data_IF_746759696551
#
_entry.id   IF_746759696551
#
_cell.length_a   1.000
_cell.length_b   1.000
_cell.length_c   1.000
_cell.angle_alpha   90.00
_cell.angle_beta   90.00
_cell.angle_gamma   90.00
#
_symmetry.space_group_name_H-M   'P 1'
#
loop_
_entity.id
_entity.type
_entity.pdbx_description
1 polymer ?
#
# COMPACT_ATOMS: atom_id res chain seq x y z
N UNK A 1 8.50 -23.73 -26.22
CA UNK A 1 8.27 -22.65 -25.88
C UNK A 1 6.39 -21.72 -26.46
N UNK A 2 5.76 -21.41 -25.67
CA UNK A 2 4.82 -20.66 -26.35
C UNK A 2 4.75 -19.33 -26.76
N UNK A 3 3.63 -19.23 -27.63
CA UNK A 3 3.91 -18.08 -28.95
C UNK A 3 3.47 -16.78 -28.04
N UNK A 4 4.05 -15.68 -28.25
CA UNK A 4 3.51 -14.32 -27.62
C UNK A 4 2.57 -13.56 -28.74
N UNK A 5 1.62 -13.02 -28.16
CA UNK A 5 0.73 -12.37 -29.35
C UNK A 5 0.64 -11.14 -28.75
N UNK A 6 0.33 -9.89 -29.38
CA UNK A 6 0.26 -8.36 -28.79
C UNK A 6 -1.05 -8.65 -28.57
N UNK A 7 -1.09 -7.04 -27.71
CA UNK A 7 -2.09 -7.62 -26.85
C UNK A 7 -2.92 -5.70 -27.55
N UNK A 8 -4.27 -5.69 -27.27
CA UNK A 8 -4.71 -4.56 -28.00
C UNK A 8 -5.03 -3.56 -26.74
N UNK A 9 -4.41 -2.01 -27.23
CA UNK A 9 -4.22 -0.75 -26.10
C UNK A 9 -5.76 -0.59 -25.27
N UNK A 10 -6.68 -1.21 -25.63
CA UNK A 10 -8.20 -0.89 -24.63
C UNK A 10 -8.14 -2.18 -23.78
N UNK A 11 -6.97 -3.42 -23.74
CA UNK A 11 -7.16 -4.68 -23.05
C UNK A 11 -5.95 -4.65 -22.14
N UNK A 12 -5.22 -3.29 -22.46
CA UNK A 12 -4.20 -3.01 -21.32
C UNK A 12 -3.59 -3.14 -19.81
N UNK A 13 -5.16 -2.74 -19.43
CA UNK A 13 -5.52 -2.67 -17.67
C UNK A 13 -6.06 -4.12 -17.61
N UNK A 14 -6.38 -4.82 -18.56
CA UNK A 14 -7.16 -6.32 -18.14
C UNK A 14 -5.81 -7.97 -18.52
N UNK A 15 -4.49 -6.73 -18.66
CA UNK A 15 -3.16 -8.13 -19.02
C UNK A 15 -2.60 -6.82 -17.33
N UNK A 16 -2.51 -8.26 -16.37
CA UNK A 16 -2.03 -7.56 -15.05
C UNK A 16 -0.51 -6.76 -14.87
N UNK A 17 -1.45 -5.30 -14.89
CA UNK A 17 -0.43 -4.44 -15.31
C UNK A 17 0.21 -4.31 -13.86
N UNK A 18 1.53 -3.73 -13.85
CA UNK A 18 2.37 -3.71 -12.66
C UNK A 18 1.52 -2.86 -12.04
N UNK A 19 0.83 -3.52 -10.55
CA UNK A 19 0.58 -3.13 -9.69
C UNK A 19 0.83 -3.27 -7.97
N UNK A 20 0.23 -2.38 -7.42
CA UNK A 20 0.89 -2.62 -5.54
C UNK A 20 -0.18 -3.35 -4.61
N UNK A 21 -0.20 -3.51 -3.46
CA UNK A 21 -1.07 -3.75 -2.66
C UNK A 21 -2.30 -2.82 -2.69
N UNK A 22 -3.15 -3.96 -2.46
CA UNK A 22 -4.49 -2.71 -2.29
C UNK A 22 -4.48 -2.08 -0.92
N UNK A 23 -4.63 -0.91 -0.72
CA UNK A 23 -4.61 0.18 0.20
C UNK A 23 -5.75 1.05 0.58
N UNK A 24 -6.29 1.01 1.96
CA UNK A 24 -7.07 2.08 1.76
C UNK A 24 -6.33 3.52 2.43
N UNK A 25 -6.11 4.36 1.58
CA UNK A 25 -5.03 5.85 2.37
C UNK A 25 -6.83 6.64 3.06
N UNK A 26 -6.21 7.36 4.73
CA UNK A 26 -6.92 7.95 5.37
C UNK A 26 -6.27 9.59 5.02
N UNK A 27 -6.96 10.30 5.54
CA UNK A 27 -6.60 11.65 5.34
C UNK A 27 -7.29 12.27 6.10
N UNK A 28 -7.22 13.94 6.66
CA UNK A 28 -7.91 14.95 7.40
C UNK A 28 -7.40 15.78 6.93
N UNK A 29 -8.67 16.46 6.61
CA UNK A 29 -9.04 18.22 6.20
C UNK A 29 -8.22 18.98 7.37
N UNK A 30 -7.91 19.67 7.35
CA UNK A 30 -7.53 21.26 8.42
C UNK A 30 -8.33 21.13 9.81
N UNK A 31 -10.03 21.32 9.40
CA UNK A 31 -11.03 21.18 10.16
C UNK A 31 -11.18 19.61 11.14
N UNK A 32 -10.13 18.53 10.55
CA UNK A 32 -10.25 17.31 11.15
C UNK A 32 -11.44 15.92 10.52
N UNK A 33 -11.78 16.56 9.54
CA UNK A 33 -12.78 15.89 8.59
C UNK A 33 -12.13 14.69 7.97
N UNK A 34 -12.79 13.52 8.36
CA UNK A 34 -11.40 12.51 7.82
C UNK A 34 -12.04 12.08 6.43
N UNK A 35 -11.37 11.42 5.65
CA UNK A 35 -11.32 11.19 4.71
C UNK A 35 -10.71 9.80 4.27
N UNK A 36 -11.47 8.56 3.60
CA UNK A 36 -10.85 7.40 3.03
C UNK A 36 -11.17 7.14 1.37
N UNK A 37 -9.59 6.54 0.96
CA UNK A 37 -9.84 6.00 -0.64
C UNK A 37 -9.11 4.90 -0.52
N UNK A 38 -9.69 4.42 -1.63
CA UNK A 38 -9.30 3.02 -1.71
C UNK A 38 -8.14 3.21 -3.24
N UNK A 39 -6.85 2.40 -3.21
CA UNK A 39 -5.57 2.77 -3.75
C UNK A 39 -4.96 1.29 -3.77
N UNK A 40 -4.65 1.07 -5.06
CA UNK A 40 -3.98 -0.14 -5.77
C UNK A 40 -2.73 0.23 -6.68
N UNK A 41 -1.76 1.81 -6.51
CA UNK A 41 -0.80 2.63 -6.84
C UNK A 41 0.10 2.53 -5.69
N UNK A 42 -0.31 1.72 -4.41
CA UNK A 42 0.50 2.57 -3.39
C UNK A 42 2.11 1.21 -3.44
N UNK A 43 2.75 1.95 -3.43
CA UNK A 43 4.44 0.86 -3.04
C UNK A 43 5.24 1.36 -2.43
N UNK A 44 6.09 1.11 -1.40
CA UNK A 44 7.51 1.20 -0.92
C UNK A 44 8.39 2.02 -1.88
N UNK A 45 8.76 2.98 -1.84
CA UNK A 45 9.92 3.27 -2.76
C UNK A 45 11.43 3.59 -1.98
N UNK A 46 11.55 3.66 -0.74
CA UNK A 46 12.80 3.72 0.02
C UNK A 46 12.69 2.28 1.13
N UNK A 47 13.77 1.63 1.54
CA UNK A 47 13.94 1.08 2.86
C UNK A 47 14.00 2.36 3.82
N UNK A 48 15.45 2.66 3.61
CA UNK A 48 16.29 3.16 5.00
C UNK A 48 16.51 4.72 4.53
N UNK A 49 15.82 6.11 4.96
CA UNK A 49 14.82 6.09 5.78
C UNK A 49 13.53 5.45 4.99
N UNK A 50 12.32 4.71 5.72
CA UNK A 50 11.57 4.11 4.73
C UNK A 50 10.14 5.00 3.91
N UNK A 51 10.43 4.78 2.78
CA UNK A 51 9.26 5.76 1.91
C UNK A 51 8.60 5.18 1.64
N UNK A 52 6.69 5.57 1.40
CA UNK A 52 5.69 4.94 0.58
C UNK A 52 5.28 6.10 -0.17
N UNK A 53 5.03 5.64 -1.51
CA UNK A 53 4.22 6.45 -2.46
C UNK A 53 2.77 6.11 -3.20
N UNK A 54 2.32 6.47 -3.40
CA UNK A 54 0.85 6.35 -4.09
C UNK A 54 0.40 7.87 -5.12
N UNK A 55 -0.48 7.14 -5.98
CA UNK A 55 -1.09 8.32 -6.68
C UNK A 55 -2.67 8.36 -6.72
N UNK A 56 -3.07 9.62 -6.70
CA UNK A 56 -4.04 9.72 -6.40
C UNK A 56 -5.03 11.10 -7.30
N UNK A 57 -6.22 11.23 -7.51
CA UNK A 57 -6.66 12.08 -8.71
C UNK A 57 -6.72 13.61 -8.06
N UNK A 58 -7.03 14.58 -9.38
CA UNK A 58 -7.33 15.94 -9.01
C UNK A 58 -8.87 16.00 -8.35
N UNK A 59 -9.13 17.09 -7.69
CA UNK A 59 -10.22 17.04 -7.87
C UNK A 59 -10.85 15.96 -6.41
N UNK A 60 -9.88 15.56 -5.82
CA UNK A 60 -10.52 14.72 -4.74
C UNK A 60 -10.13 14.88 -3.53
N UNK A 61 -10.99 14.53 -2.00
CA UNK A 61 -10.32 15.23 -0.73
C UNK A 61 -9.15 14.21 -0.81
N UNK A 62 -8.37 13.07 -0.76
CA UNK A 62 -6.91 12.73 -0.73
C UNK A 62 -6.40 13.67 -1.21
N UNK A 63 -6.27 14.23 -2.39
CA UNK A 63 -5.57 14.89 -3.31
C UNK A 63 -5.51 16.61 -2.55
N UNK A 64 -6.80 17.06 -2.01
CA UNK A 64 -6.56 18.29 -1.18
C UNK A 64 -6.05 18.16 0.26
N UNK A 65 -6.20 17.19 1.00
CA UNK A 65 -6.23 17.22 2.25
C UNK A 65 -4.49 17.03 1.97
N UNK A 66 -4.20 15.74 1.51
CA UNK A 66 -2.80 15.62 0.96
C UNK A 66 -1.98 17.25 0.77
N UNK A 67 -2.22 18.24 -0.01
CA UNK A 67 -1.29 19.20 0.17
C UNK A 67 -1.87 20.17 1.47
N UNK A 68 -2.97 20.24 1.64
CA UNK A 68 -3.34 21.27 2.80
C UNK A 68 -3.02 20.49 3.93
N UNK A 69 -2.50 19.27 4.66
CA UNK A 69 -1.66 18.84 5.83
C UNK A 69 -0.90 17.89 5.37
N UNK A 70 -0.44 17.79 4.52
CA UNK A 70 0.92 16.71 4.14
C UNK A 70 0.98 15.76 4.99
N UNK A 71 -0.25 15.16 5.52
CA UNK A 71 -0.30 13.46 6.36
C UNK A 71 -1.48 12.48 6.17
N UNK A 72 -0.89 11.78 5.77
CA UNK A 72 -1.69 10.04 5.27
C UNK A 72 -1.30 9.43 5.91
N UNK A 73 -2.22 8.47 5.83
CA UNK A 73 -1.92 6.72 6.74
C UNK A 73 -2.36 5.63 5.51
N UNK A 74 -1.57 5.12 5.29
CA UNK A 74 -1.85 3.74 4.63
C UNK A 74 -2.07 2.47 5.79
N UNK A 75 -3.34 2.07 5.31
CA UNK A 75 -3.87 0.73 6.17
C UNK A 75 -3.90 -0.13 4.76
N UNK A 76 -3.31 -0.87 4.73
CA UNK A 76 -2.87 -2.04 4.36
C UNK A 76 -4.18 -3.52 4.49
N UNK A 77 -5.44 -3.44 3.28
CA UNK A 77 -6.48 -4.50 3.45
C UNK A 77 -6.04 -5.34 3.21
N UNK A 78 -6.83 -6.70 4.16
CA UNK A 78 -6.75 -8.33 4.14
C UNK A 78 -7.15 -8.53 2.84
N UNK A 79 -7.05 -9.27 2.38
CA UNK A 79 -8.08 -10.23 1.57
C UNK A 79 -8.99 -11.42 1.90
N UNK A 80 -9.68 -10.65 2.44
CA UNK A 80 -11.30 -11.09 2.72
C UNK A 80 -12.71 -10.18 2.26
N UNK A 81 -13.20 -11.10 1.89
CA UNK A 81 -14.43 -10.81 0.57
C UNK A 81 -15.14 -9.99 1.45
N UNK A 82 -15.69 -9.48 2.78
CA UNK A 82 -16.16 -8.56 3.94
C UNK A 82 -15.34 -7.01 3.41
N UNK A 83 -14.18 -7.21 3.59
CA UNK A 83 -12.72 -6.19 3.58
C UNK A 83 -12.67 -5.80 2.35
N UNK A 84 -12.39 -6.85 0.86
CA UNK A 84 -12.18 -6.10 -0.32
C UNK A 84 -14.21 -5.08 -0.86
N UNK A 85 -15.17 -5.54 -0.10
CA UNK A 85 -16.48 -4.97 -0.24
C UNK A 85 -16.66 -3.49 0.66
N UNK A 86 -16.15 -3.60 1.66
CA UNK A 86 -15.51 -2.12 2.26
C UNK A 86 -14.73 -1.38 1.43
N UNK A 87 -13.72 -1.95 0.71
CA UNK A 87 -12.70 -1.05 0.09
C UNK A 87 -13.52 -0.15 -1.15
N UNK A 88 -14.41 -1.66 -1.95
CA UNK A 88 -14.74 -0.85 -2.63
C UNK A 88 -15.43 0.22 -2.57
N UNK A 89 -16.27 -0.10 -1.27
CA UNK A 89 -17.16 1.69 -0.82
C UNK A 89 -16.61 2.64 -1.23
N UNK A 90 -15.06 2.61 -0.02
CA UNK A 90 -14.20 3.44 -0.28
C UNK A 90 -13.65 4.60 -1.55
N UNK A 91 -13.69 3.66 -2.89
CA UNK A 91 -13.89 4.26 -3.99
C UNK A 91 -15.13 4.61 -4.77
N UNK A 92 -15.49 4.80 -4.10
CA UNK A 92 -16.92 5.45 -5.13
C UNK A 92 -16.71 6.88 -4.66
N UNK A 93 -17.59 7.44 -6.08
CA UNK A 93 -17.77 8.64 -5.71
C UNK A 93 -18.75 9.47 -4.71
N UNK A 94 -17.94 9.59 -3.70
CA UNK A 94 -19.24 10.09 -2.72
C UNK A 94 -18.94 12.42 -2.77
N UNK A 95 -20.22 12.60 -2.50
CA UNK A 95 -19.54 14.11 -2.31
C UNK A 95 -18.94 14.74 -1.30
N UNK A 96 -17.90 15.41 -1.38
CA UNK A 96 -16.85 15.92 -0.69
C UNK A 96 -17.63 16.51 0.82
N UNK A 97 -16.65 15.63 1.61
CA UNK A 97 -17.09 15.83 3.21
C UNK A 97 -17.57 15.01 3.25
N UNK A 98 -17.92 14.04 2.70
CA UNK A 98 -18.63 12.84 3.59
C UNK A 98 -17.55 12.07 3.71
N UNK A 99 -17.69 11.18 5.49
CA UNK A 99 -17.22 10.36 5.83
C UNK A 99 -17.16 9.07 5.57
N UNK A 100 -16.12 8.42 4.15
CA UNK A 100 -15.77 7.02 3.82
C UNK A 100 -16.10 5.83 4.64
N UNK A 101 -15.37 6.08 5.55
CA UNK A 101 -15.30 5.06 6.71
C UNK A 101 -16.12 4.32 7.44
N UNK A 102 -17.21 5.69 7.91
CA UNK A 102 -19.04 5.14 8.11
C UNK A 102 -19.64 4.73 7.26
N UNK A 103 -19.63 5.31 5.43
CA UNK A 103 -20.36 4.36 4.76
C UNK A 103 -19.98 2.93 4.29
N UNK A 104 -18.66 2.60 4.73
CA UNK A 104 -17.73 1.49 4.34
C UNK A 104 -18.04 0.62 5.78
N UNK A 105 -18.67 1.20 6.95
CA UNK A 105 -18.76 0.27 7.97
C UNK A 105 -17.88 -0.18 8.78
N UNK A 106 -16.40 0.82 8.32
CA UNK A 106 -14.98 0.76 9.17
C UNK A 106 -14.95 1.79 10.33
N UNK A 107 -13.43 0.95 11.22
CA UNK A 107 -14.20 1.60 12.40
C UNK A 107 -12.61 2.91 12.89
N UNK A 108 -12.57 4.10 12.39
CA UNK A 108 -11.71 4.39 12.59
C UNK A 108 -10.89 4.47 14.25
N UNK A 109 -9.46 4.31 14.03
CA UNK A 109 -8.90 4.35 15.32
C UNK A 109 -7.63 5.09 15.24
N UNK A 110 -7.05 5.95 16.62
CA UNK A 110 -6.41 7.15 16.42
C UNK A 110 -4.68 6.33 15.97
N UNK A 111 -4.36 7.45 15.25
CA UNK A 111 -3.29 7.18 15.09
C UNK A 111 -1.77 7.57 16.22
N UNK A 112 -0.87 6.68 15.81
CA UNK A 112 0.37 7.18 16.85
C UNK A 112 0.76 8.40 16.80
N UNK A 113 1.10 9.42 16.22
CA UNK A 113 1.78 10.35 15.46
C UNK A 113 1.04 11.53 14.79
N UNK A 114 0.11 11.14 14.09
CA UNK A 114 -0.70 12.07 13.02
C UNK A 114 -2.35 11.83 13.33
N UNK A 115 -2.37 13.10 12.32
CA UNK A 115 -4.34 13.47 12.63
C UNK A 115 -5.05 11.93 11.69
N UNK A 116 -4.66 11.87 11.04
CA UNK A 116 -5.62 11.37 9.84
C UNK A 116 -5.86 9.70 10.72
N UNK A 117 -7.04 8.98 10.61
CA UNK A 117 -6.84 7.76 11.47
C UNK A 117 -6.53 6.30 10.66
N UNK A 118 -6.21 5.42 11.36
CA UNK A 118 -5.97 4.24 11.12
C UNK A 118 -7.51 3.43 10.90
N UNK A 119 -7.19 2.47 10.75
CA UNK A 119 -8.58 1.80 10.57
C UNK A 119 -8.39 0.57 11.16
N UNK A 120 -9.63 -0.02 12.18
CA UNK A 120 -9.19 -1.04 13.09
C UNK A 120 -9.22 -2.69 12.23
N UNK A 121 -9.82 -2.77 11.29
CA UNK A 121 -10.34 -3.92 10.29
C UNK A 121 -8.83 -4.49 9.75
N UNK A 122 -7.87 -3.46 9.44
CA UNK A 122 -6.51 -3.08 8.81
C UNK A 122 -5.64 -4.01 9.71
N UNK A 123 -5.16 -5.14 9.32
CA UNK A 123 -3.70 -5.50 10.53
C UNK A 123 -2.90 -4.84 10.08
N UNK A 124 -2.52 -3.78 9.49
CA UNK A 124 -0.90 -3.17 9.44
C UNK A 124 -1.07 -1.84 8.83
N UNK A 125 -0.17 -1.21 9.17
CA UNK A 125 -0.52 0.82 9.16
C UNK A 125 0.93 1.33 9.52
N UNK A 126 0.98 2.27 8.38
CA UNK A 126 2.11 2.93 7.76
C UNK A 126 1.50 4.47 8.24
N UNK A 127 1.62 5.29 9.06
CA UNK A 127 1.62 6.91 9.21
C UNK A 127 2.50 7.54 8.65
N UNK A 128 2.60 8.07 7.95
CA UNK A 128 3.15 9.47 7.12
C UNK A 128 3.13 10.38 6.79
N UNK A 129 4.41 11.30 6.91
CA UNK A 129 4.30 12.82 6.27
C UNK A 129 4.96 12.94 5.30
N UNK A 130 4.45 13.72 4.20
CA UNK A 130 4.50 13.49 2.96
C UNK A 130 5.79 14.47 2.95
N UNK A 131 6.96 14.36 1.88
CA UNK A 131 7.94 14.50 1.77
C UNK A 131 8.16 15.53 0.40
N UNK A 132 7.49 15.00 -0.66
CA UNK A 132 7.44 15.72 -1.97
C UNK A 132 6.25 14.81 -2.58
N UNK A 133 5.89 15.89 -3.16
CA UNK A 133 4.71 15.65 -4.50
C UNK A 133 5.00 15.64 -5.62
N UNK A 134 4.43 15.07 -6.83
CA UNK A 134 4.74 15.60 -7.99
C UNK A 134 3.18 15.65 -9.05
N UNK A 135 2.90 16.37 -9.15
CA UNK A 135 1.81 16.67 -10.12
C UNK A 135 2.29 16.59 -11.66
N UNK A 136 1.00 15.75 -12.61
CA UNK A 136 1.25 15.85 -13.83
C UNK A 136 -0.34 15.17 -14.23
N UNK A 137 -0.53 15.88 -15.28
CA UNK A 137 -2.11 15.81 -15.75
C UNK A 137 -2.97 16.24 -14.89
N UNK A 138 -3.21 15.37 -14.67
CA UNK A 138 -5.28 15.40 -13.52
C UNK A 138 -4.53 14.16 -12.25
N UNK A 139 -3.13 13.79 -12.13
CA UNK A 139 -2.73 13.12 -10.90
C UNK A 139 -2.07 14.08 -10.26
N UNK A 140 -1.74 13.58 -8.59
CA UNK A 140 -0.58 13.87 -8.11
C UNK A 140 -0.02 12.94 -7.33
N UNK A 141 1.31 12.16 -8.07
CA UNK A 141 2.41 11.23 -7.24
C UNK A 141 2.40 11.91 -5.69
N UNK A 142 2.05 11.19 -4.75
CA UNK A 142 2.62 11.42 -3.11
C UNK A 142 3.74 10.68 -2.50
N UNK A 143 4.75 10.82 -2.64
CA UNK A 143 5.48 10.67 -1.78
C UNK A 143 5.49 10.49 0.13
N UNK A 144 5.57 9.94 1.36
CA UNK A 144 5.71 10.26 2.63
C UNK A 144 6.84 9.52 2.97
N UNK A 145 7.02 10.03 4.01
CA UNK A 145 8.47 9.75 4.96
C UNK A 145 7.42 8.54 6.07
N UNK A 146 7.48 7.28 6.19
CA UNK A 146 7.30 6.59 7.37
C UNK A 146 7.57 7.13 8.43
N UNK A 147 7.00 7.67 9.35
CA UNK A 147 6.65 8.30 10.87
C UNK A 147 6.40 7.45 12.42
N UNK A 148 5.32 6.22 12.20
CA UNK A 148 5.49 5.00 12.50
C UNK A 148 4.33 3.65 11.89
N UNK A 149 4.70 2.72 12.14
CA UNK A 149 4.24 1.28 12.03
C UNK A 149 3.81 0.78 12.89
N UNK A 150 2.40 0.40 12.75
CA UNK A 150 1.89 -0.78 13.81
C UNK A 150 1.18 -2.27 12.96
N UNK A 151 1.00 -2.81 13.68
CA UNK A 151 0.91 -4.13 13.05
C UNK A 151 -0.24 -4.86 14.62
N UNK A 152 -1.37 -5.74 14.23
CA UNK A 152 -1.29 -6.83 15.06
C UNK A 152 -0.60 -7.72 15.75
N UNK A 153 -1.11 -7.46 17.47
CA UNK A 153 -0.12 -8.14 17.78
C UNK A 153 0.63 -9.91 17.34
N UNK A 154 -1.01 -10.31 17.05
CA UNK A 154 -0.69 -11.84 16.70
C UNK A 154 -0.31 -11.47 15.34
N UNK A 155 -0.01 -11.11 14.09
CA UNK A 155 0.37 -11.12 12.87
C UNK A 155 1.77 -10.56 12.80
N UNK A 156 2.25 -11.05 14.37
CA UNK A 156 3.65 -10.84 14.02
C UNK A 156 4.14 -11.82 15.07
N UNK A 157 5.70 -12.39 14.53
CA UNK A 157 6.02 -13.27 15.36
C UNK A 157 6.78 -12.31 17.11
N UNK A 158 7.18 -13.16 17.56
CA UNK A 158 8.25 -12.65 18.65
C UNK A 158 9.48 -11.97 17.74
N UNK A 159 9.83 -12.91 16.58
CA UNK A 159 11.62 -12.84 15.87
C UNK A 159 11.19 -11.60 14.76
N UNK A 160 9.98 -10.59 14.94
CA UNK A 160 9.48 -9.83 13.92
C UNK A 160 9.00 -10.43 11.95
N UNK A 161 8.72 -11.73 12.53
CA UNK A 161 8.37 -11.98 10.99
C UNK A 161 6.65 -11.71 10.90
N UNK A 162 5.77 -11.88 9.99
CA UNK A 162 5.15 -11.41 9.77
C UNK A 162 4.49 -12.76 9.21
N UNK A 163 3.41 -13.11 9.90
CA UNK A 163 2.14 -13.98 10.14
C UNK A 163 1.34 -13.97 8.75
N UNK A 164 1.88 -14.26 7.47
CA UNK A 164 1.27 -14.45 6.19
C UNK A 164 -0.15 -14.68 6.26
N UNK A 165 -0.58 -15.74 7.06
CA UNK A 165 -2.07 -16.29 6.94
C UNK A 165 -2.65 -15.47 7.86
N UNK A 166 -2.66 -14.35 8.48
CA UNK A 166 -3.49 -13.64 9.58
C UNK A 166 -3.16 -12.03 8.43
N UNK A 167 -2.29 -11.59 7.88
CA UNK A 167 -2.01 -10.28 7.06
C UNK A 167 -2.84 -10.64 5.76
N UNK A 168 -2.81 -11.68 5.57
CA UNK A 168 -3.71 -11.72 4.08
C UNK A 168 -3.55 -10.49 3.05
N UNK A 169 -2.35 -9.84 2.89
CA UNK A 169 -2.60 -8.49 2.02
C UNK A 169 -3.17 -9.14 0.08
N UNK A 170 -4.18 -8.19 0.32
CA UNK A 170 -4.75 -8.35 -1.10
C UNK A 170 -3.87 -7.52 -1.72
N UNK A 171 -3.92 -7.50 -3.49
CA UNK A 171 -3.14 -7.08 -4.59
C UNK A 171 -4.63 -6.72 -5.15
N UNK A 172 -4.83 -5.16 -5.88
CA UNK A 172 -5.69 -4.83 -6.76
C UNK A 172 -5.16 -5.25 -8.15
N UNK A 173 -5.73 -6.08 -9.25
CA UNK A 173 -5.67 -6.41 -10.36
C UNK A 173 -6.03 -5.85 -11.20
N UNK A 174 -6.44 -4.49 -11.18
CA UNK A 174 -7.12 -3.52 -12.36
C UNK A 174 -8.29 -4.03 -12.82
N UNK A 175 -8.91 -3.02 -13.29
CA UNK A 175 -9.82 -3.67 -14.61
C UNK A 175 -11.05 -2.27 -14.94
N UNK A 176 -10.78 -2.05 -16.24
CA UNK A 176 -11.61 -1.09 -16.67
C UNK A 176 -13.45 -1.80 -16.49
N UNK A 177 -13.98 -2.46 -16.07
CA UNK A 177 -15.41 -2.79 -15.97
C UNK A 177 -15.58 -3.96 -14.60
N UNK A 178 -14.30 -4.42 -14.18
CA UNK A 178 -14.75 -5.70 -12.66
C UNK A 178 -13.35 -5.20 -12.02
N UNK A 179 -13.97 -4.51 -10.80
CA UNK A 179 -12.69 -4.75 -9.63
C UNK A 179 -12.26 -6.08 -9.46
N UNK A 180 -11.31 -6.69 -9.71
CA UNK A 180 -10.37 -7.81 -9.45
C UNK A 180 -9.38 -7.52 -8.45
N UNK A 181 -9.04 -8.91 -7.55
CA UNK A 181 -8.16 -8.75 -6.48
C UNK A 181 -7.85 -10.21 -6.21
N UNK A 182 -6.35 -10.57 -6.00
CA UNK A 182 -5.71 -11.46 -5.77
C UNK A 182 -5.17 -11.36 -4.49
N UNK A 183 -4.69 -12.73 -3.75
CA UNK A 183 -4.00 -12.52 -2.65
C UNK A 183 -2.54 -12.15 -3.08
N UNK A 184 -1.97 -11.50 -2.34
CA UNK A 184 -0.80 -10.90 -2.25
C UNK A 184 0.35 -12.00 -1.32
N UNK A 185 -0.38 -13.14 -1.06
CA UNK A 185 0.57 -14.13 0.05
C UNK A 185 0.30 -15.50 -0.49
N UNK A 186 1.31 -16.12 -0.72
CA UNK A 186 1.18 -17.31 -0.53
C UNK A 186 2.35 -18.47 0.31
N UNK A 187 2.36 -19.55 0.22
CA UNK A 187 3.43 -19.64 1.37
C UNK A 187 4.99 -19.07 0.69
N UNK A 188 5.47 -18.32 2.00
CA UNK A 188 7.06 -17.73 1.65
C UNK A 188 7.77 -18.77 0.97
N UNK A 189 8.45 -18.28 -0.13
CA UNK A 189 9.38 -19.17 -0.88
C UNK A 189 10.57 -18.25 -0.73
N UNK A 190 11.37 -18.82 -0.15
CA UNK A 190 12.94 -18.37 -0.12
C UNK A 190 13.59 -17.95 -1.89
N UNK A 191 14.09 -17.24 -2.40
CA UNK A 191 14.48 -17.03 -3.33
C UNK A 191 16.06 -17.52 -2.98
N UNK A 192 16.55 -18.35 -3.98
CA UNK A 192 18.16 -18.75 -3.99
C UNK A 192 18.79 -17.47 -4.77
N UNK A 193 19.10 -16.74 -4.13
CA UNK A 193 20.71 -16.40 -5.24
C UNK A 193 21.52 -16.68 -4.76
N UNK A 194 22.38 -16.74 -6.38
CA UNK A 194 23.43 -17.19 -6.60
C UNK A 194 23.87 -15.37 -7.05
N UNK A 195 24.79 -15.31 -7.18
CA UNK A 195 26.09 -14.55 -7.07
C UNK A 195 26.65 -14.53 -7.39
N UNK A 196 27.70 -14.88 -8.79
CA UNK A 196 29.22 -15.07 -9.24
C UNK A 196 29.54 -13.71 -9.25
N UNK A 197 29.89 -12.72 -8.83
CA UNK A 197 30.87 -11.62 -8.80
C UNK A 197 32.05 -11.61 -8.59
N UNK A 198 32.48 -12.87 -8.23
CA UNK A 198 33.85 -13.00 -7.66
C UNK A 198 33.98 -14.51 -7.16
N UNK A 199 33.24 -14.84 -7.71
CA UNK A 199 33.66 -16.87 -7.85
C UNK A 199 33.99 -17.15 -6.32
N UNK A 200 32.74 -16.29 -5.10
CA UNK A 200 32.37 -17.01 -3.99
C UNK A 200 30.76 -17.08 -3.86
N UNK A 201 30.79 -18.16 -4.02
CA UNK A 201 29.62 -19.21 -3.70
C UNK A 201 28.55 -18.54 -2.51
N UNK A 202 27.61 -17.69 -2.91
CA UNK A 202 26.72 -17.36 -1.85
C UNK A 202 25.88 -18.58 -1.31
N UNK A 203 26.33 -18.81 -0.22
CA UNK A 203 25.75 -19.92 0.61
C UNK A 203 24.10 -19.40 1.16
N UNK A 204 23.09 -20.64 1.23
CA UNK A 204 21.75 -20.23 1.96
C UNK A 204 22.07 -20.23 3.14
N UNK A 205 22.00 -18.99 3.65
CA UNK A 205 21.73 -18.45 4.71
C UNK A 205 22.63 -17.55 5.72
N UNK A 206 23.73 -17.40 4.67
CA UNK A 206 24.19 -16.42 4.92
C UNK A 206 23.05 -14.61 4.90
N UNK A 207 23.67 -13.69 5.66
CA UNK A 207 22.94 -12.92 5.93
C UNK A 207 23.31 -11.66 4.79
N UNK A 208 23.06 -11.85 3.60
CA UNK A 208 23.64 -10.45 2.56
C UNK A 208 23.57 -9.22 3.17
N UNK A 209 22.88 -8.70 4.02
CA UNK A 209 23.17 -7.64 4.73
C UNK A 209 24.45 -6.92 5.34
N UNK A 210 24.96 -8.16 5.48
CA UNK A 210 26.48 -8.05 6.14
C UNK A 210 27.65 -8.30 5.36
N UNK A 211 27.39 -9.27 3.79
CA UNK A 211 28.09 -9.12 2.73
C UNK A 211 28.48 -7.41 2.25
N UNK A 212 28.05 -6.50 2.24
CA UNK A 212 27.90 -5.11 1.89
C UNK A 212 28.84 -4.28 2.89
N UNK A 213 28.79 -4.86 4.05
CA UNK A 213 29.38 -3.81 5.11
C UNK A 213 30.75 -4.12 5.31
N UNK A 214 31.28 -3.98 4.09
CA UNK A 214 33.14 -4.00 3.64
C UNK A 214 33.34 -2.41 4.31
N UNK A 215 33.95 -2.29 5.32
CA UNK A 215 35.23 -1.40 5.80
C UNK A 215 35.21 -0.14 4.72
N UNK A 216 35.04 0.92 5.07
CA UNK A 216 35.61 1.89 5.00
C UNK A 216 35.45 2.78 6.33
#
# INVERSE_FOLDING_TARGET
>A
MTSKIDVRPDWWDNIFAPSSCLVIITTADKDGRVNAAAFGTCTRVCHDPMYISFTCGSGKDTYDNVLATGEFVVNVVPFEQTMLDKTLICGLPFRGGENELLKAGLTPIPSRRLKPPRIAECHSHFECKVEWTQAWLHRLMVCGKVEAVSIDEDCITPNGQIVWDKVKPAHYCGMRYQDRFVPAYDKPTRGVWRYDGRDEEFRPGEDWRNAHRSTD
#
